data_IF_852482879385
#
_entry.id   IF_852482879385
#
_cell.length_a   1.000
_cell.length_b   1.000
_cell.length_c   1.000
_cell.angle_alpha   90.00
_cell.angle_beta   90.00
_cell.angle_gamma   90.00
#
_symmetry.space_group_name_H-M   'P 1'
#
loop_
_entity.id
_entity.type
_entity.pdbx_description
1 polymer ?
#
# COMPACT_ATOMS: atom_id res chain seq x y z
N UNK A 1 -20.62 4.15 2.51
CA UNK A 1 -20.74 2.95 3.08
C UNK A 1 -19.87 2.35 3.87
N UNK A 2 -18.55 2.28 3.02
CA UNK A 2 -17.72 1.37 4.01
C UNK A 2 -16.96 1.99 4.99
N UNK A 3 -16.81 3.37 5.24
CA UNK A 3 -16.06 3.80 5.57
C UNK A 3 -17.05 4.10 7.06
N UNK A 4 -18.30 4.38 6.49
CA UNK A 4 -19.47 4.31 7.89
C UNK A 4 -19.57 3.17 8.54
N UNK A 5 -19.28 1.60 7.95
CA UNK A 5 -19.55 0.18 8.77
C UNK A 5 -18.28 0.63 9.30
N UNK A 6 -16.96 0.81 8.91
CA UNK A 6 -15.64 1.01 9.58
C UNK A 6 -15.69 1.61 10.77
N UNK A 7 -16.24 2.78 10.68
CA UNK A 7 -16.74 3.70 12.28
C UNK A 7 -17.72 3.13 12.98
N UNK A 8 -18.51 2.21 12.91
CA UNK A 8 -19.35 1.78 13.52
C UNK A 8 -18.57 0.05 14.17
N UNK A 9 -17.62 -0.23 13.60
CA UNK A 9 -16.57 -1.01 14.16
C UNK A 9 -16.43 -2.40 13.16
N UNK A 10 -17.57 -2.27 11.91
CA UNK A 10 -17.05 -3.33 11.33
C UNK A 10 -16.33 -3.52 10.60
N UNK A 11 -15.40 -4.70 10.11
CA UNK A 11 -14.44 -4.91 9.23
C UNK A 11 -14.90 -4.73 7.42
N UNK A 12 -14.73 -3.88 7.03
CA UNK A 12 -15.35 -3.34 6.04
C UNK A 12 -14.62 -2.86 4.98
N UNK A 13 -14.93 -3.00 3.64
CA UNK A 13 -14.21 -3.08 2.42
C UNK A 13 -15.08 -2.32 1.24
N UNK A 14 -14.79 -2.17 0.02
CA UNK A 14 -15.24 -1.76 -1.15
C UNK A 14 -14.38 -2.15 -1.66
N UNK A 15 -14.91 -2.42 -3.26
CA UNK A 15 -13.84 -2.95 -4.45
C UNK A 15 -14.10 -2.03 -5.75
N UNK A 16 -12.96 -1.90 -6.60
CA UNK A 16 -13.54 -0.60 -7.61
C UNK A 16 -11.74 -1.12 -8.47
N UNK A 17 -11.44 -0.59 -9.56
CA UNK A 17 -10.53 -0.07 -10.26
C UNK A 17 -10.32 1.82 -10.24
N UNK A 18 -9.60 1.81 -10.73
CA UNK A 18 -8.83 3.42 -10.84
C UNK A 18 -9.84 4.36 -11.38
N UNK A 19 -10.58 4.36 -11.85
CA UNK A 19 -11.93 5.05 -11.99
C UNK A 19 -12.79 5.29 -10.92
N UNK A 20 -13.41 4.63 -10.28
CA UNK A 20 -13.33 4.16 -8.86
C UNK A 20 -12.98 4.91 -7.38
N UNK A 21 -11.19 4.94 -7.67
CA UNK A 21 -10.30 4.68 -6.68
C UNK A 21 -10.31 6.79 -7.07
N UNK A 22 -10.66 7.23 -7.99
CA UNK A 22 -10.65 8.65 -8.71
C UNK A 22 -12.08 9.40 -7.97
N UNK A 23 -13.49 8.95 -7.79
CA UNK A 23 -14.60 9.08 -7.62
C UNK A 23 -14.49 8.76 -6.03
N UNK A 24 -13.68 8.36 -5.42
CA UNK A 24 -13.64 8.27 -3.98
C UNK A 24 -12.47 8.94 -3.10
N UNK A 25 -12.10 10.34 -4.17
CA UNK A 25 -10.62 10.57 -3.59
C UNK A 25 -11.24 11.51 -2.12
N UNK A 26 -12.14 12.09 -2.02
CA UNK A 26 -12.56 12.86 -0.94
C UNK A 26 -13.29 12.05 0.00
N UNK A 27 -13.90 10.72 -0.09
CA UNK A 27 -13.98 10.34 1.30
C UNK A 27 -12.72 8.98 1.52
N UNK A 28 -11.46 8.78 0.40
CA UNK A 28 -10.70 8.03 1.33
C UNK A 28 -9.59 9.18 2.12
N UNK A 29 -9.71 10.71 1.60
CA UNK A 29 -9.02 11.57 2.57
C UNK A 29 -9.87 12.05 3.74
N UNK A 30 -11.18 11.67 3.83
CA UNK A 30 -11.92 11.54 5.54
C UNK A 30 -11.42 10.39 6.20
N UNK A 31 -11.21 9.42 5.59
CA UNK A 31 -11.22 8.12 6.16
C UNK A 31 -9.46 8.33 6.75
N UNK A 32 -8.64 8.58 6.12
CA UNK A 32 -7.41 8.74 6.55
C UNK A 32 -7.48 10.06 7.53
N UNK A 33 -8.02 11.62 7.51
CA UNK A 33 -7.88 12.24 8.44
C UNK A 33 -8.51 11.99 9.92
N UNK A 34 -9.58 11.03 9.86
CA UNK A 34 -10.24 11.03 10.33
C UNK A 34 -10.36 9.62 11.59
N UNK A 35 -9.05 8.91 10.90
CA UNK A 35 -8.64 7.40 11.04
C UNK A 35 -9.84 6.49 11.44
N UNK A 36 -10.31 6.54 10.18
CA UNK A 36 -11.33 4.97 9.77
C UNK A 36 -11.14 4.08 9.25
N UNK A 37 -10.88 3.06 9.90
CA UNK A 37 -10.08 1.63 9.11
C UNK A 37 -11.18 1.08 8.42
N UNK A 38 -10.55 0.96 6.79
CA UNK A 38 -11.16 0.50 5.67
C UNK A 38 -10.23 -0.10 4.91
N UNK A 39 -10.68 -1.44 4.12
CA UNK A 39 -9.65 -2.05 3.11
C UNK A 39 -10.59 -1.51 1.31
N UNK A 40 -9.92 -1.14 0.52
CA UNK A 40 -9.98 -0.57 -0.75
C UNK A 40 -9.36 -2.08 -1.30
N UNK A 41 -10.26 -2.60 -2.64
CA UNK A 41 -9.46 -3.41 -3.30
C UNK A 41 -9.37 -2.60 -4.56
N UNK A 42 -8.47 -2.19 -5.20
CA UNK A 42 -8.45 -1.71 -6.83
C UNK A 42 -7.24 -2.90 -7.77
N UNK A 43 -9.00 -3.38 -8.04
CA UNK A 43 -8.58 -4.02 -9.32
C UNK A 43 -7.45 -3.04 -10.65
N UNK A 44 -6.66 -3.24 -10.62
CA UNK A 44 -6.33 -2.06 -11.83
C UNK A 44 -5.99 -2.57 -12.97
N UNK A 45 -6.65 -1.73 -14.04
CA UNK A 45 -6.76 -1.86 -15.50
C UNK A 45 -6.47 -1.16 -16.19
N UNK A 46 -6.40 -1.20 -17.64
CA UNK A 46 -5.81 -0.26 -18.63
C UNK A 46 -6.70 1.51 -18.64
N UNK A 47 -6.23 2.48 -18.05
CA UNK A 47 -6.66 3.93 -18.27
C UNK A 47 -5.86 4.64 -19.00
N UNK A 48 -6.27 5.64 -19.23
CA UNK A 48 -7.53 7.07 -18.52
C UNK A 48 -8.68 6.56 -18.35
N UNK A 49 -9.26 7.15 -17.50
CA UNK A 49 -10.76 7.17 -17.59
C UNK A 49 -11.49 5.45 -17.61
N UNK A 50 -12.68 4.97 -18.17
CA UNK A 50 -13.26 4.01 -18.20
C UNK A 50 -11.61 3.06 -19.06
N UNK A 51 -10.89 3.95 -20.29
CA UNK A 51 -9.60 2.71 -20.55
C UNK A 51 -10.03 1.78 -21.29
N UNK A 52 -9.82 0.40 -21.31
CA UNK A 52 -9.73 -1.14 -22.08
C UNK A 52 -9.86 -1.50 -20.48
N UNK A 53 -11.98 -1.85 -19.96
CA UNK A 53 -11.88 -2.41 -18.89
C UNK A 53 -12.00 -3.57 -18.94
N UNK A 54 -11.44 -4.20 -19.87
CA UNK A 54 -10.59 -5.55 -19.90
C UNK A 54 -9.49 -6.18 -20.29
N UNK A 55 -8.64 -5.26 -20.01
CA UNK A 55 -7.23 -5.25 -20.19
C UNK A 55 -6.43 -4.45 -18.87
N UNK A 56 -5.42 -5.99 -18.62
CA UNK A 56 -4.62 -5.51 -17.41
C UNK A 56 -3.27 -4.07 -17.39
N UNK A 57 -2.94 -3.74 -16.01
CA UNK A 57 -2.26 -2.50 -16.74
C UNK A 57 -1.87 -2.77 -14.82
N UNK A 58 -0.92 -1.84 -14.31
CA UNK A 58 -0.47 -1.46 -12.79
C UNK A 58 -0.23 0.00 -12.91
N UNK A 59 -1.26 0.72 -13.45
CA UNK A 59 -1.14 1.94 -13.26
C UNK A 59 -1.72 3.14 -12.59
N UNK A 60 -2.07 2.65 -11.59
CA UNK A 60 -2.98 3.91 -10.28
C UNK A 60 -1.80 3.29 -8.81
N UNK A 61 -0.45 3.44 -9.26
CA UNK A 61 0.53 3.37 -8.15
C UNK A 61 0.73 4.85 -7.28
N UNK A 62 0.76 5.41 -8.55
CA UNK A 62 1.82 7.26 -7.78
C UNK A 62 0.06 8.08 -7.18
N UNK A 63 -1.39 7.81 -7.85
CA UNK A 63 -2.78 7.58 -7.43
C UNK A 63 -3.11 7.93 -6.47
N UNK A 64 -2.74 6.08 -6.20
CA UNK A 64 -2.96 5.41 -4.64
C UNK A 64 -2.34 5.93 -3.85
N UNK A 65 -1.03 6.17 -3.90
CA UNK A 65 0.03 6.65 -2.98
C UNK A 65 0.22 7.81 -2.05
N UNK A 66 -0.77 8.98 -2.96
CA UNK A 66 -0.92 10.15 -2.49
C UNK A 66 -2.02 10.42 -2.90
N UNK A 67 -3.09 10.05 -2.88
CA UNK A 67 -4.46 9.67 -3.01
C UNK A 67 -4.98 11.01 -2.08
N UNK A 68 -6.47 11.72 -2.54
CA UNK A 68 -7.00 12.84 -2.06
C UNK A 68 -6.24 13.92 -2.25
N UNK A 69 -6.72 14.85 -1.49
CA UNK A 69 -6.19 16.14 -1.15
C UNK A 69 -4.77 16.69 -0.15
N UNK A 70 -4.14 17.36 0.37
CA UNK A 70 -3.31 17.57 1.44
C UNK A 70 -2.16 16.22 1.38
N UNK A 71 -2.11 16.21 2.09
CA UNK A 71 -0.44 15.53 3.06
C UNK A 71 -1.06 13.86 3.37
N UNK A 72 -0.99 12.85 2.27
CA UNK A 72 -1.69 11.73 2.26
C UNK A 72 -0.71 10.42 1.98
N UNK A 73 -0.69 9.99 2.47
CA UNK A 73 0.12 8.51 2.19
C UNK A 73 -0.29 7.28 2.94
N UNK A 74 -1.26 6.74 1.32
CA UNK A 74 -2.11 5.57 1.91
C UNK A 74 -0.93 3.99 1.19
N UNK A 75 -1.06 3.15 2.74
CA UNK A 75 -0.40 2.00 2.19
C UNK A 75 -1.06 1.49 1.56
N UNK A 76 -0.22 0.32 0.64
CA UNK A 76 -0.77 -0.55 -0.31
C UNK A 76 -0.25 -1.34 -0.38
N UNK A 77 -1.03 -2.62 -0.80
CA UNK A 77 -0.62 -4.14 -0.45
C UNK A 77 -0.72 -4.99 -2.26
N UNK A 78 0.63 -4.94 -2.33
CA UNK A 78 1.26 -5.89 -3.69
C UNK A 78 0.72 -7.34 -4.13
N UNK A 79 -0.29 -7.88 -4.36
CA UNK A 79 0.13 -9.11 -4.39
C UNK A 79 0.13 -9.90 -5.74
N UNK A 80 1.05 -10.65 -5.83
CA UNK A 80 1.62 -11.45 -7.25
C UNK A 80 0.51 -12.55 -7.21
N UNK A 81 0.12 -13.36 -7.08
CA UNK A 81 -0.48 -14.67 -6.67
C UNK A 81 -2.26 -14.77 -6.15
N UNK A 82 -2.97 -15.85 -5.92
CA UNK A 82 -3.71 -15.88 -5.63
C UNK A 82 -3.74 -16.04 -3.88
N UNK A 83 -2.59 -17.12 -3.41
CA UNK A 83 -2.02 -17.30 -2.12
C UNK A 83 -2.17 -15.87 -2.11
N UNK A 84 -1.27 -14.75 -2.20
CA UNK A 84 -0.89 -14.05 -1.80
C UNK A 84 -2.22 -12.48 -1.53
N UNK A 85 -3.25 -12.98 -2.83
CA UNK A 85 -4.71 -12.17 -2.75
C UNK A 85 -4.95 -12.77 -1.60
N UNK A 86 -5.09 -14.05 -1.33
CA UNK A 86 -5.40 -14.27 0.16
C UNK A 86 -4.84 -13.61 1.40
N UNK A 87 -3.82 -14.23 1.44
CA UNK A 87 -3.15 -13.74 2.85
C UNK A 87 -3.00 -12.37 2.94
N UNK A 88 -2.78 -11.67 2.10
CA UNK A 88 -2.31 -10.09 1.97
C UNK A 88 -4.18 -9.33 2.62
N UNK A 89 -4.67 -9.59 2.05
CA UNK A 89 -6.52 -9.65 1.98
C UNK A 89 -6.90 -9.73 3.43
N UNK A 90 -6.44 -10.76 4.12
CA UNK A 90 -6.57 -11.02 5.80
C UNK A 90 -5.70 -9.79 6.36
N UNK A 91 -4.21 -9.52 6.23
CA UNK A 91 -3.58 -9.11 6.59
C UNK A 91 -3.94 -7.54 6.15
N UNK A 92 -4.53 -7.04 5.17
CA UNK A 92 -5.18 -5.71 5.38
C UNK A 92 -6.13 -4.84 6.14
N UNK A 93 -6.84 -5.97 6.22
CA UNK A 93 -8.07 -5.96 7.90
C UNK A 93 -7.18 -5.28 8.77
N UNK A 94 -6.16 -6.43 9.65
CA UNK A 94 -5.19 -6.43 10.34
C UNK A 94 -4.86 -4.77 10.35
N UNK A 95 -4.12 -4.59 9.40
CA UNK A 95 -2.94 -3.12 9.38
C UNK A 95 -4.38 -1.84 9.21
N UNK A 96 -5.75 -1.80 8.55
CA UNK A 96 -5.97 -1.07 8.50
C UNK A 96 -6.70 -0.95 10.04
N UNK A 97 -7.14 -1.67 10.84
CA UNK A 97 -7.98 -1.64 12.18
C UNK A 97 -6.63 -1.20 13.04
N UNK A 98 -5.43 -1.94 12.86
CA UNK A 98 -4.33 -1.97 13.66
C UNK A 98 -3.82 -0.09 14.00
N UNK A 99 -3.74 0.31 12.32
CA UNK A 99 -3.16 1.48 12.02
C UNK A 99 -4.36 2.83 12.17
N UNK A 100 -5.85 2.13 12.41
CA UNK A 100 -6.89 2.95 11.91
C UNK A 100 -6.63 3.83 10.83
N UNK A 101 -6.30 3.37 9.48
CA UNK A 101 -6.56 4.19 8.24
C UNK A 101 -7.12 3.35 7.11
N UNK A 102 -7.33 3.99 5.77
CA UNK A 102 -7.65 3.05 4.88
C UNK A 102 -6.35 2.32 4.63
N UNK A 103 -6.36 1.15 3.65
CA UNK A 103 -5.64 0.13 2.81
C UNK A 103 -5.87 -0.15 1.85
N UNK A 104 -5.25 0.53 0.87
CA UNK A 104 -5.63 -0.29 -0.08
C UNK A 104 -4.72 -1.38 -0.93
N UNK A 105 -5.35 -2.56 -1.27
CA UNK A 105 -5.20 -3.57 -2.24
C UNK A 105 -5.03 -3.45 -3.44
N UNK A 106 -3.78 -3.38 -4.28
CA UNK A 106 -3.96 -3.32 -5.73
C UNK A 106 -3.63 -4.68 -5.80
N UNK A 107 -4.76 -5.20 -6.68
CA UNK A 107 -4.46 -6.33 -7.82
C UNK A 107 -4.61 -6.17 -9.26
N UNK A 108 -4.16 -6.82 -10.03
CA UNK A 108 -4.78 -6.42 -11.32
C UNK A 108 -6.08 -7.39 -12.58
N UNK A 109 -5.91 -7.07 -13.43
CA UNK A 109 -6.79 -7.68 -13.92
C UNK A 109 -5.98 -9.20 -14.68
N UNK A 110 -4.70 -9.33 -14.39
CA UNK A 110 -4.38 -10.43 -14.90
C UNK A 110 -4.20 -11.45 -13.92
N UNK A 111 -4.18 -10.87 -12.30
CA UNK A 111 -4.77 -11.56 -11.37
C UNK A 111 -6.18 -11.85 -11.62
N UNK A 112 -7.04 -11.22 -11.83
CA UNK A 112 -8.98 -11.09 -11.44
C UNK A 112 -9.21 -11.44 -12.37
N UNK A 113 -9.23 -11.76 -13.80
CA UNK A 113 -9.59 -12.62 -14.90
C UNK A 113 -9.53 -13.99 -15.19
N UNK A 114 -7.73 -13.90 -14.91
CA UNK A 114 -7.49 -14.99 -15.59
C UNK A 114 -7.60 -16.50 -14.09
N UNK A 115 -7.77 -17.44 -14.91
CA UNK A 115 -7.43 -19.03 -13.88
C UNK A 115 -6.01 -19.10 -13.63
N UNK A 116 -5.71 -19.15 -12.57
CA UNK A 116 -4.35 -19.20 -11.97
C UNK A 116 -4.40 -21.06 -10.91
N UNK A 117 -3.74 -21.68 -11.25
CA UNK A 117 -3.30 -22.67 -10.50
C UNK A 117 -3.00 -22.34 -9.31
N UNK A 118 -3.40 -22.89 -7.86
CA UNK A 118 -2.49 -22.52 -6.84
C UNK A 118 -2.51 -23.68 -5.57
N UNK A 119 -2.08 -23.89 -4.96
CA UNK A 119 -2.09 -24.60 -3.85
C UNK A 119 -3.20 -24.39 -2.95
N UNK A 120 -3.44 -25.02 -2.25
CA UNK A 120 -5.02 -24.87 -1.02
C UNK A 120 -4.47 -23.87 -0.33
N UNK A 121 -5.96 -22.47 -0.30
CA UNK A 121 -5.30 -22.06 0.45
C UNK A 121 -5.95 -22.16 2.18
N UNK A 122 -4.86 -22.10 2.95
CA UNK A 122 -4.78 -22.44 4.23
C UNK A 122 -6.16 -21.07 4.95
N UNK A 123 -7.09 -21.56 6.00
CA UNK A 123 -8.01 -21.37 6.42
C UNK A 123 -7.10 -20.35 7.43
N UNK A 124 -7.46 -18.15 7.65
CA UNK A 124 -7.02 -17.56 8.23
C UNK A 124 -7.34 -18.10 9.85
N UNK A 125 -6.37 -17.39 10.80
CA UNK A 125 -6.61 -17.47 12.12
C UNK A 125 -7.78 -16.45 12.58
N UNK A 126 -8.58 -17.44 13.32
CA UNK A 126 -9.94 -16.71 14.14
C UNK A 126 -9.41 -15.62 14.58
N UNK A 127 -8.34 -15.23 15.18
CA UNK A 127 -7.56 -14.13 15.99
C UNK A 127 -7.41 -12.92 15.23
N UNK A 128 -8.25 -11.79 14.94
CA UNK A 128 -8.00 -10.66 14.32
C UNK A 128 -7.21 -9.59 14.92
N UNK A 129 -6.45 -8.96 14.61
CA UNK A 129 -5.80 -7.86 15.19
C UNK A 129 -6.80 -6.45 14.81
N UNK A 130 -7.59 -6.53 15.87
CA UNK A 130 -8.52 -5.24 16.18
C UNK A 130 -8.21 -3.50 16.39
N UNK A 131 -6.62 -3.76 16.90
CA UNK A 131 -6.01 -2.70 17.06
C UNK A 131 -6.24 -2.13 18.64
N UNK A 132 -5.86 -0.58 18.97
CA UNK A 132 -5.92 0.30 19.86
C UNK A 132 -7.93 0.30 20.12
N UNK A 133 -8.50 -0.67 20.55
CA UNK A 133 -9.64 -0.40 21.11
C UNK A 133 -10.27 -0.08 22.29
N UNK A 134 -10.58 0.70 23.01
CA UNK A 134 -10.78 1.37 24.20
C UNK A 134 -12.06 1.03 24.68
N UNK A 135 -11.98 -0.60 25.76
CA UNK A 135 -12.63 -0.61 26.58
C UNK A 135 -13.48 0.67 27.46
N UNK A 136 -14.68 0.09 28.04
CA UNK A 136 -15.12 1.34 29.58
C UNK A 136 -13.46 0.82 30.67
N UNK A 137 -12.77 0.05 30.92
CA UNK A 137 -11.99 -0.08 31.63
C UNK A 137 -10.68 0.28 30.77
N UNK A 138 -10.33 0.27 29.78
CA UNK A 138 -9.33 1.07 29.01
C UNK A 138 -9.29 2.91 29.71
N UNK A 139 -10.17 3.06 28.74
CA UNK A 139 -11.10 4.83 29.59
C UNK A 139 -10.87 4.85 31.02
N UNK A 140 -11.51 4.84 31.56
CA UNK A 140 -11.17 4.56 33.17
C UNK A 140 -9.70 4.69 33.61
N UNK A 141 -9.12 3.62 33.12
CA UNK A 141 -7.40 3.61 33.50
C UNK A 141 -6.46 4.81 33.07
N UNK A 142 -7.06 5.63 31.89
CA UNK A 142 -6.53 6.36 31.46
C UNK A 142 -6.45 7.70 32.07
N UNK A 143 -5.88 8.51 31.88
CA UNK A 143 -5.75 9.78 33.16
C UNK A 143 -6.59 10.68 31.95
N UNK A 144 -6.58 11.15 30.65
CA UNK A 144 -7.53 11.68 29.83
C UNK A 144 -7.36 10.53 28.61
N UNK A 145 -8.57 9.90 28.10
CA UNK A 145 -8.53 9.42 26.99
C UNK A 145 -9.05 10.86 25.94
N UNK A 146 -8.68 10.65 24.84
CA UNK A 146 -9.58 11.74 23.61
C UNK A 146 -8.96 10.69 22.27
N UNK A 147 -10.16 10.78 21.59
CA UNK A 147 -10.21 9.82 20.19
C UNK A 147 -9.03 10.40 19.39
N UNK A 148 -7.87 11.45 19.47
CA UNK A 148 -6.85 11.52 18.53
C UNK A 148 -5.85 11.65 19.23
N UNK A 149 -5.86 11.15 20.74
CA UNK A 149 -4.86 11.34 21.82
C UNK A 149 -3.94 10.38 21.40
N UNK A 150 -2.63 10.45 21.37
CA UNK A 150 -1.36 9.22 21.33
C UNK A 150 -1.23 9.85 22.87
N UNK A 151 -1.30 8.17 23.48
CA UNK A 151 -1.14 8.28 24.62
C UNK A 151 0.38 7.01 24.66
N UNK A 152 0.84 6.49 23.82
CA UNK A 152 1.52 5.56 23.83
C UNK A 152 3.24 6.03 22.89
N UNK A 153 2.96 7.16 21.91
CA UNK A 153 3.63 7.85 21.14
C UNK A 153 3.80 7.44 20.33
N UNK A 154 3.35 6.07 19.97
CA UNK A 154 2.99 5.47 18.39
C UNK A 154 2.49 6.06 17.02
N UNK A 155 2.19 7.55 17.74
CA UNK A 155 1.42 7.66 16.39
C UNK A 155 -0.41 7.57 16.81
N UNK A 156 -0.44 6.09 17.15
CA UNK A 156 -1.80 5.18 17.15
C UNK A 156 -3.01 5.47 18.50
N UNK A 157 -3.90 6.31 18.35
CA UNK A 157 -4.97 6.39 19.56
C UNK A 157 -5.96 5.56 20.01
N UNK A 158 -6.29 5.50 21.03
CA UNK A 158 -7.30 4.21 21.43
C UNK A 158 -8.77 4.88 20.80
N UNK A 159 -9.18 4.16 20.26
CA UNK A 159 -10.54 4.35 19.46
C UNK A 159 -11.79 3.71 20.14
N UNK A 160 -12.76 4.26 20.18
CA UNK A 160 -13.93 3.69 20.90
C UNK A 160 -14.79 3.14 19.72
N UNK A 161 -16.18 2.31 19.82
CA UNK A 161 -16.87 1.77 18.74
C UNK A 161 -18.17 1.66 19.68
N UNK A 162 -19.00 2.92 18.66
CA UNK A 162 -20.09 3.17 19.07
C UNK A 162 -21.22 2.07 19.48
N UNK A 163 -22.13 1.81 20.95
CA UNK A 163 -22.71 1.05 20.82
C UNK A 163 -22.39 -0.40 21.83
N UNK A 164 -20.53 0.10 21.49
CA UNK A 164 -19.62 -1.34 22.35
C UNK A 164 -18.91 -0.87 23.73
N UNK A 165 -18.57 0.72 23.83
CA UNK A 165 -18.06 1.59 24.24
C UNK A 165 -18.88 2.34 25.28
N UNK A 166 -19.46 2.10 26.30
CA UNK A 166 -20.55 2.50 27.21
C UNK A 166 -20.20 3.85 28.27
N UNK A 167 -18.73 3.96 28.21
CA UNK A 167 -18.39 5.05 29.13
C UNK A 167 -18.97 6.51 29.23
N UNK A 168 -19.06 7.04 29.73
CA UNK A 168 -19.69 8.35 29.22
C UNK A 168 -18.57 9.55 28.68
N UNK A 169 -17.42 9.31 28.60
CA UNK A 169 -16.57 10.04 27.89
C UNK A 169 -15.89 9.38 26.59
N UNK A 170 -16.82 8.09 26.21
CA UNK A 170 -16.11 7.47 25.28
C UNK A 170 -16.96 8.30 23.77
N UNK A 171 -18.10 9.04 23.67
CA UNK A 171 -18.67 9.80 22.94
C UNK A 171 -17.56 10.56 21.89
N UNK A 172 -17.86 10.83 20.96
CA UNK A 172 -17.06 12.13 20.39
C UNK A 172 -17.73 12.13 18.62
N UNK A 173 -17.09 13.35 17.95
CA UNK A 173 -17.87 13.73 17.18
C UNK A 173 -16.55 13.57 15.78
N UNK A 174 -16.96 12.66 14.65
CA UNK A 174 -15.85 12.37 14.03
C UNK A 174 -16.46 13.24 13.01
N UNK A 175 -15.36 14.28 12.46
CA UNK A 175 -15.32 15.32 11.31
C UNK A 175 -14.07 15.25 10.45
N UNK A 176 -14.84 15.85 9.05
CA UNK A 176 -13.27 15.65 8.28
C UNK A 176 -12.69 17.37 8.44
N UNK A 177 -13.12 18.17 9.13
CA UNK A 177 -12.58 19.63 9.70
C UNK A 177 -11.22 19.52 10.56
N UNK A 178 -10.64 20.52 10.97
CA UNK A 178 -9.36 20.70 12.00
C UNK A 178 -10.14 19.88 13.60
N UNK A 179 -9.18 19.46 14.27
CA UNK A 179 -9.78 19.00 15.46
C UNK A 179 -8.31 18.53 16.15
N UNK A 180 -8.71 18.91 17.43
CA UNK A 180 -7.35 18.83 18.71
C UNK A 180 -7.61 16.87 18.54
N UNK A 181 -6.51 16.83 19.76
CA UNK A 181 -6.29 15.42 20.62
C UNK A 181 -8.06 15.08 21.26
N UNK A 182 -9.00 15.81 21.51
CA UNK A 182 -10.14 15.66 21.92
C UNK A 182 -11.14 15.26 21.27
N UNK A 183 -11.15 15.45 19.78
CA UNK A 183 -11.97 15.40 18.54
C UNK A 183 -12.65 17.19 18.79
N UNK A 184 -12.41 18.06 19.21
CA UNK A 184 -13.13 19.18 19.58
C UNK A 184 -12.91 19.98 18.01
N UNK A 185 -13.56 20.70 17.30
CA UNK A 185 -13.26 21.65 16.31
C UNK A 185 -11.97 22.69 16.92
N UNK A 186 -10.97 22.78 15.64
CA UNK A 186 -9.42 23.54 16.01
C UNK A 186 -9.48 23.89 14.58
N UNK A 187 -8.99 25.02 14.26
CA UNK A 187 -8.13 25.75 13.14
C UNK A 187 -6.58 26.43 13.81
N UNK A 188 -6.58 26.11 14.73
CA UNK A 188 -5.50 26.01 15.29
C UNK A 188 -3.98 25.92 14.39
N UNK A 189 -3.22 26.38 14.06
CA UNK A 189 -1.50 26.02 13.24
C UNK A 189 -1.23 24.45 14.05
N UNK A 190 -0.55 25.34 15.27
CA UNK A 190 0.08 24.00 16.22
C UNK A 190 -0.66 23.26 16.56
N UNK A 191 -2.37 22.74 16.71
CA UNK A 191 -3.19 21.79 16.50
C UNK A 191 -2.77 20.84 15.47
N UNK A 192 -3.06 21.35 14.32
CA UNK A 192 -3.31 21.11 13.25
C UNK A 192 -1.59 20.58 12.46
N UNK A 193 -0.98 20.98 12.84
CA UNK A 193 0.87 20.62 12.92
C UNK A 193 1.03 19.27 13.18
N UNK A 194 0.80 19.29 14.51
CA UNK A 194 0.77 18.20 15.66
C UNK A 194 0.24 16.97 14.93
N UNK A 195 -1.10 17.08 14.77
CA UNK A 195 -1.77 16.26 13.93
C UNK A 195 -1.24 15.28 12.84
N UNK A 196 -0.73 16.64 12.13
CA UNK A 196 0.25 15.84 10.59
C UNK A 196 1.12 14.69 11.07
N UNK A 197 2.16 15.49 11.87
CA UNK A 197 3.67 14.76 12.33
C UNK A 197 3.21 13.96 13.09
N UNK A 198 1.83 13.30 14.32
CA UNK A 198 1.68 12.06 14.68
C UNK A 198 0.85 11.13 13.24
N UNK A 199 -0.01 11.50 12.59
CA UNK A 199 -0.52 11.12 11.61
C UNK A 199 1.02 10.44 10.53
N UNK A 200 2.10 11.40 10.16
CA UNK A 200 3.51 10.94 9.82
C UNK A 200 4.47 9.67 10.38
N UNK A 201 4.31 10.12 11.91
CA UNK A 201 4.82 8.98 12.32
C UNK A 201 3.55 7.67 12.38
N UNK A 202 2.78 7.57 12.63
CA UNK A 202 1.99 6.22 12.41
C UNK A 202 2.21 5.85 11.49
N UNK A 203 2.30 6.40 10.23
CA UNK A 203 2.18 6.07 8.78
C UNK A 203 3.68 5.08 8.41
N UNK A 204 4.99 5.85 9.15
CA UNK A 204 5.88 5.66 9.38
C UNK A 204 6.17 4.16 10.04
N UNK A 205 5.61 4.00 11.02
CA UNK A 205 5.70 3.30 12.24
C UNK A 205 4.83 1.68 11.62
N UNK A 206 3.99 1.81 10.56
CA UNK A 206 3.42 0.43 9.80
C UNK A 206 4.61 -0.19 8.99
N UNK A 207 5.43 0.36 8.84
CA UNK A 207 6.32 -0.08 7.46
C UNK A 207 6.67 -1.44 8.18
N UNK A 208 7.29 -1.69 9.15
CA UNK A 208 7.56 -2.80 10.59
C UNK A 208 6.34 -3.91 9.87
N UNK A 209 5.05 -3.78 10.11
CA UNK A 209 4.17 -4.61 10.00
C UNK A 209 3.59 -5.26 8.17
N UNK A 210 4.31 -4.39 7.29
CA UNK A 210 3.76 -4.47 6.03
C UNK A 210 4.70 -5.48 5.04
N UNK A 211 3.92 -6.23 4.16
CA UNK A 211 4.98 -7.35 3.80
C UNK A 211 6.26 -7.20 3.26
N UNK A 212 7.28 -8.02 3.83
CA UNK A 212 8.59 -7.22 3.40
C UNK A 212 8.62 -7.51 1.85
N UNK A 213 9.46 -7.06 1.12
CA UNK A 213 9.69 -7.90 -0.42
C UNK A 213 10.52 -8.72 -0.35
N UNK A 214 10.73 -9.60 -1.26
CA UNK A 214 10.89 -10.74 -2.06
C UNK A 214 12.48 -10.62 -2.31
N UNK A 215 14.00 -10.85 -1.91
CA UNK A 215 14.53 -10.64 -2.25
C UNK A 215 15.21 -11.99 -2.82
N UNK A 216 15.94 -11.97 -4.30
CA UNK A 216 16.27 -13.69 -5.27
C UNK A 216 17.62 -12.82 -5.25
N UNK A 217 18.69 -13.41 -4.55
CA UNK A 217 20.38 -13.14 -5.00
C UNK A 217 20.60 -13.58 -6.68
N UNK A 218 21.55 -12.83 -7.83
CA UNK A 218 22.01 -13.35 -8.82
C UNK A 218 23.03 -13.55 -8.71
N UNK A 219 23.84 -13.08 -9.88
CA UNK A 219 25.22 -13.35 -9.96
C UNK A 219 25.67 -11.99 -10.81
N UNK A 220 24.63 -11.00 -11.44
CA UNK A 220 25.46 -9.78 -11.88
C UNK A 220 25.36 -8.00 -11.01
N UNK A 221 25.70 -7.73 -11.30
CA UNK A 221 26.38 -6.09 -10.67
C UNK A 221 24.70 -5.30 -11.02
N UNK A 222 23.88 -5.37 -11.61
CA UNK A 222 22.28 -4.98 -11.88
C UNK A 222 21.31 -4.90 -10.88
N UNK A 223 20.68 -4.71 -10.68
CA UNK A 223 19.99 -4.90 -9.58
C UNK A 223 18.65 -4.70 -10.51
N UNK A 224 17.35 -5.47 -10.14
CA UNK A 224 15.95 -5.58 -11.15
C UNK A 224 14.60 -5.76 -9.78
N UNK A 225 14.03 -4.78 -10.38
CA UNK A 225 13.13 -4.73 -9.48
C UNK A 225 11.67 -4.89 -10.03
N UNK A 226 10.42 -5.34 -9.40
CA UNK A 226 9.11 -5.75 -9.72
C UNK A 226 7.91 -5.77 -9.05
N UNK A 227 6.67 -5.86 -9.50
CA UNK A 227 5.81 -5.74 -8.48
C UNK A 227 4.50 -6.58 -9.16
N UNK A 228 3.25 -7.13 -8.15
CA UNK A 228 2.30 -7.67 -8.78
C UNK A 228 2.84 -8.84 -9.65
N UNK A 229 1.70 -8.64 -10.73
CA UNK A 229 1.59 -9.94 -11.45
C UNK A 229 3.26 -9.86 -12.98
N UNK A 230 3.68 -8.94 -12.56
CA UNK A 230 4.98 -8.83 -13.54
C UNK A 230 5.84 -9.88 -12.84
N UNK A 231 5.70 -10.20 -11.69
CA UNK A 231 7.11 -11.31 -11.26
C UNK A 231 6.50 -12.46 -12.06
N UNK A 232 5.43 -12.99 -12.29
CA UNK A 232 5.55 -14.06 -13.23
C UNK A 232 6.45 -14.24 -14.27
N UNK A 233 6.85 -13.18 -14.66
CA UNK A 233 7.08 -12.89 -16.43
C UNK A 233 8.77 -12.45 -15.93
N UNK A 234 9.26 -12.35 -14.68
CA UNK A 234 10.35 -12.20 -14.27
C UNK A 234 10.98 -13.43 -13.88
N UNK A 235 10.15 -14.14 -13.35
CA UNK A 235 10.33 -15.57 -12.88
C UNK A 235 11.16 -16.27 -13.86
N UNK A 236 9.77 -16.30 -15.04
CA UNK A 236 10.11 -17.18 -15.98
C UNK A 236 11.03 -16.96 -17.00
N UNK A 237 11.65 -15.56 -17.04
CA UNK A 237 12.57 -15.47 -17.95
C UNK A 237 14.38 -15.49 -17.26
N UNK A 238 14.33 -15.16 -15.98
CA UNK A 238 14.99 -15.65 -14.91
C UNK A 238 15.45 -16.96 -14.24
N UNK A 239 14.36 -18.07 -14.86
CA UNK A 239 15.08 -18.96 -14.97
C UNK A 239 15.32 -20.18 -16.21
N UNK A 240 15.33 -18.94 -17.51
CA UNK A 240 16.13 -19.67 -18.53
C UNK A 240 17.42 -18.82 -19.09
N UNK A 241 17.77 -18.06 -17.51
CA UNK A 241 19.10 -17.23 -17.71
C UNK A 241 20.63 -17.70 -17.12
N UNK A 242 21.70 -18.20 -17.96
CA UNK A 242 22.81 -18.43 -17.10
C UNK A 242 23.35 -17.80 -16.20
N UNK A 243 23.17 -16.46 -16.58
CA UNK A 243 23.40 -15.32 -15.38
C UNK A 243 22.39 -14.53 -15.08
N UNK A 244 21.66 -14.50 -13.91
CA UNK A 244 20.54 -13.60 -13.48
C UNK A 244 20.56 -12.03 -12.80
N UNK A 245 19.97 -10.96 -12.89
CA UNK A 245 19.97 -10.11 -12.10
C UNK A 245 20.13 -10.01 -10.59
N UNK A 246 20.20 -9.53 -9.43
CA UNK A 246 19.73 -9.71 -8.37
C UNK A 246 18.36 -9.19 -8.58
N UNK A 247 17.18 -9.62 -7.84
CA UNK A 247 16.00 -9.51 -7.90
C UNK A 247 15.32 -9.49 -6.43
N UNK A 248 14.65 -8.15 -6.53
CA UNK A 248 13.69 -7.59 -5.30
C UNK A 248 12.16 -7.23 -6.23
N UNK A 249 11.26 -8.49 -5.34
CA UNK A 249 10.04 -8.24 -5.51
C UNK A 249 9.39 -7.04 -4.52
N UNK A 250 8.82 -6.08 -5.22
CA UNK A 250 7.61 -4.83 -3.79
C UNK A 250 6.33 -5.87 -3.60
N UNK A 251 6.57 -5.63 -2.42
CA UNK A 251 5.23 -6.01 -2.23
C UNK A 251 4.48 -5.13 -0.88
N UNK A 252 4.93 -3.92 -0.75
CA UNK A 252 3.81 -3.34 -0.16
C UNK A 252 4.75 -1.42 -0.72
N UNK A 253 3.85 -0.77 0.15
CA UNK A 253 4.30 0.72 0.15
C UNK A 253 3.62 1.40 1.66
N UNK A 254 3.97 2.22 2.55
CA UNK A 254 5.36 2.57 2.10
C UNK A 254 6.56 1.75 2.12
N UNK A 255 7.80 1.67 1.63
CA UNK A 255 9.22 0.70 1.20
C UNK A 255 9.21 0.49 2.42
N UNK A 256 9.34 -0.93 2.60
CA UNK A 256 10.25 -1.73 3.70
C UNK A 256 11.67 -1.01 3.24
N UNK A 257 12.82 -1.26 4.56
CA UNK A 257 13.80 -0.77 4.74
C UNK A 257 14.82 -1.79 3.51
N UNK A 258 14.84 -2.93 3.18
CA UNK A 258 15.07 -3.27 2.67
C UNK A 258 15.05 -3.00 1.33
N UNK A 259 14.03 -2.42 0.49
CA UNK A 259 13.90 -1.50 -0.69
C UNK A 259 15.14 -0.48 -0.80
N UNK A 260 14.80 0.34 -0.14
CA UNK A 260 16.69 1.12 0.16
C UNK A 260 17.97 0.51 0.07
N UNK A 261 17.83 -0.08 0.91
CA UNK A 261 19.43 -1.35 0.71
C UNK A 261 19.62 -1.53 -0.34
N UNK A 262 18.63 -2.12 -1.10
CA UNK A 262 18.93 -3.23 -2.66
C UNK A 262 19.03 -1.78 -3.36
N UNK A 263 18.56 -0.54 -3.61
CA UNK A 263 19.22 0.41 -4.06
C UNK A 263 20.45 1.05 -3.83
N UNK A 264 20.71 1.07 -2.39
CA UNK A 264 22.45 1.34 -2.42
C UNK A 264 23.43 0.35 -2.94
N UNK A 265 23.13 -1.00 -3.01
CA UNK A 265 23.84 -1.89 -3.13
C UNK A 265 24.13 -2.19 -5.20
N UNK A 266 23.06 -1.79 -5.51
CA UNK A 266 23.36 -1.46 -7.06
C UNK A 266 24.16 -0.64 -8.02
N UNK A 267 24.58 -0.02 -8.73
CA UNK A 267 24.96 1.17 -9.64
C UNK A 267 23.79 1.32 -10.35
N UNK A 268 23.57 0.71 -10.74
CA UNK A 268 22.07 0.66 -11.84
C UNK A 268 20.91 -0.63 -11.35
N UNK A 269 19.68 -0.21 -11.51
CA UNK A 269 18.58 -0.48 -10.82
C UNK A 269 17.22 -0.77 -12.04
N UNK A 270 16.96 -1.47 -12.51
CA UNK A 270 15.97 -1.82 -13.57
C UNK A 270 14.10 -1.96 -12.79
N UNK A 271 13.60 -0.86 -13.33
CA UNK A 271 12.06 -1.22 -12.80
C UNK A 271 11.35 -1.17 -13.59
N UNK A 272 10.98 -2.87 -14.00
CA UNK A 272 9.53 -3.20 -15.20
C UNK A 272 8.79 -3.77 -14.81
N UNK A 273 7.78 -2.92 -15.57
CA UNK A 273 6.62 -2.36 -14.67
C UNK A 273 5.16 -2.28 -16.30
N UNK A 274 3.93 -2.44 -15.25
CA UNK A 274 2.86 -2.34 -16.69
C UNK A 274 2.82 -0.96 -16.72
N UNK A 275 2.90 0.25 -16.78
CA UNK A 275 2.21 1.42 -17.19
C UNK A 275 3.60 2.26 -18.11
N UNK A 276 2.97 2.82 -19.12
CA UNK A 276 3.69 3.72 -19.69
C UNK A 276 4.26 4.56 -19.12
N UNK A 277 4.40 5.21 -17.94
CA UNK A 277 4.98 6.50 -16.99
C UNK A 277 5.95 6.35 -16.27
N UNK A 278 6.07 4.58 -15.69
CA UNK A 278 7.34 4.27 -15.07
C UNK A 278 6.62 4.57 -13.35
N UNK A 279 5.86 4.05 -12.78
CA UNK A 279 5.16 5.09 -11.89
C UNK A 279 5.74 4.21 -10.38
N UNK A 280 6.28 3.10 -10.44
CA UNK A 280 6.78 2.49 -9.27
C UNK A 280 8.34 3.29 -9.41
N UNK A 281 9.11 3.60 -10.74
CA UNK A 281 10.22 3.49 -10.74
C UNK A 281 10.53 5.61 -10.26
N UNK A 282 9.36 5.95 -10.46
CA UNK A 282 9.19 7.69 -10.43
C UNK A 282 8.77 7.20 -8.44
N UNK A 283 8.16 6.58 -7.91
CA UNK A 283 7.67 5.70 -6.53
C UNK A 283 8.92 5.94 -5.58
N UNK A 284 10.09 5.21 -6.31
CA UNK A 284 10.89 4.88 -6.11
C UNK A 284 12.18 6.07 -6.07
N UNK A 285 11.85 6.99 -7.00
CA UNK A 285 13.07 8.48 -6.68
C UNK A 285 12.47 9.38 -5.86
N UNK A 286 10.88 9.18 -5.86
CA UNK A 286 10.86 10.59 -4.55
C UNK A 286 11.10 9.65 -3.25
N UNK A 287 10.72 8.60 -3.10
CA UNK A 287 11.01 7.83 -1.41
C UNK A 287 12.71 8.12 -1.04
N UNK A 288 13.60 8.10 -2.64
CA UNK A 288 14.88 7.57 -2.55
C UNK A 288 15.21 8.64 -3.40
N UNK A 289 15.51 10.27 -3.22
CA UNK A 289 15.79 10.88 -4.40
C UNK A 289 17.88 11.42 -4.57
N UNK A 290 18.56 10.70 -3.70
CA UNK A 290 19.80 10.56 -3.55
C UNK A 290 20.27 9.12 -4.17
N UNK A 291 19.70 8.47 -5.04
CA UNK A 291 19.41 7.09 -5.42
C UNK A 291 18.56 7.04 -6.99
N UNK A 292 17.69 8.23 -7.13
CA UNK A 292 17.47 8.39 -8.41
C UNK A 292 17.99 8.42 -9.54
N UNK A 293 19.34 8.68 -9.27
CA UNK A 293 19.60 8.39 -10.61
C UNK A 293 20.64 6.47 -11.18
N UNK A 294 20.09 6.30 -10.18
CA UNK A 294 20.56 4.60 -10.57
C UNK A 294 19.53 3.70 -11.17
N UNK A 295 18.06 4.53 -11.06
CA UNK A 295 16.59 3.53 -11.48
C UNK A 295 16.70 3.70 -12.70
N UNK A 296 16.55 2.81 -13.44
CA UNK A 296 15.60 2.69 -15.00
C UNK A 296 14.73 2.20 -15.27
N UNK A 297 13.63 2.83 -16.22
CA UNK A 297 12.33 2.34 -15.89
C UNK A 297 12.49 1.52 -17.14
N UNK A 298 11.76 0.48 -17.49
CA UNK A 298 11.35 -0.21 -18.55
C UNK A 298 10.14 -0.55 -18.67
N UNK A 299 9.07 -0.02 -19.14
CA UNK A 299 7.72 0.26 -19.15
C UNK A 299 7.28 -0.79 -20.35
N UNK A 300 5.89 -1.59 -20.31
CA UNK A 300 4.92 -2.24 -21.16
C UNK A 300 3.73 -1.96 -20.85
N UNK A 301 2.78 -1.19 -21.51
CA UNK A 301 1.75 -0.65 -21.29
C UNK A 301 0.64 -1.63 -22.89
N UNK A 302 1.10 -2.35 -23.21
CA UNK A 302 -0.48 -3.13 -24.61
C UNK A 302 -1.21 -3.61 -24.28
N UNK A 303 -1.70 -3.67 -22.46
CA UNK A 303 -3.25 -4.21 -21.77
C UNK A 303 -2.91 -5.85 -22.00
N UNK A 304 -2.31 -6.09 -22.19
CA UNK A 304 -1.99 -7.47 -22.52
C UNK A 304 -0.76 -8.38 -21.25
N UNK A 305 -0.68 -9.09 -20.37
CA UNK A 305 -0.34 -9.64 -19.48
C UNK A 305 1.16 -9.75 -20.07
N UNK A 306 2.16 -9.20 -19.09
CA UNK A 306 3.60 -9.12 -19.37
C UNK A 306 4.28 -10.90 -19.91
N UNK A 307 5.15 -10.54 -21.01
CA UNK A 307 5.55 -11.81 -21.06
C UNK A 307 7.45 -11.75 -20.91
N UNK A 308 7.22 -13.00 -20.38
CA UNK A 308 9.04 -13.31 -20.23
C UNK A 308 9.67 -12.97 -21.13
N UNK A 309 9.45 -12.92 -22.65
CA UNK A 309 10.69 -12.74 -23.44
C UNK A 309 10.51 -10.86 -23.39
N UNK A 310 9.15 -10.55 -23.41
CA UNK A 310 9.29 -8.89 -22.90
C UNK A 310 11.02 -8.54 -21.71
N UNK A 311 10.88 -9.30 -20.57
CA UNK A 311 11.68 -9.31 -19.78
C UNK A 311 12.83 -9.50 -20.37
N UNK A 312 13.65 -10.59 -21.21
CA UNK A 312 14.66 -11.00 -21.42
C UNK A 312 15.28 -9.79 -22.63
N UNK A 313 14.16 -9.64 -23.24
CA UNK A 313 14.89 -8.45 -23.68
C UNK A 313 15.27 -6.83 -23.73
N UNK A 314 14.69 -6.98 -22.50
CA UNK A 314 14.71 -5.76 -21.67
C UNK A 314 16.41 -5.84 -20.64
N UNK A 315 16.91 -7.22 -20.67
CA UNK A 315 18.03 -7.17 -19.58
C UNK A 315 19.24 -7.34 -20.88
N UNK A 316 18.69 -7.96 -22.05
CA UNK A 316 20.24 -8.00 -23.28
C UNK A 316 19.85 -6.24 -23.32
N UNK A 317 19.06 -5.93 -23.53
CA UNK A 317 19.52 -4.50 -24.04
C UNK A 317 20.19 -3.52 -23.02
N UNK A 318 20.07 -3.81 -21.61
CA UNK A 318 20.70 -3.35 -20.79
C UNK A 318 22.43 -3.69 -20.19
N UNK A 319 22.19 -4.75 -20.85
CA UNK A 319 24.05 -5.44 -20.92
C UNK A 319 24.73 -4.37 -22.20
N UNK A 320 24.26 -4.42 -23.15
CA UNK A 320 24.80 -3.66 -24.07
C UNK A 320 25.28 -2.58 -24.10
N UNK A 321 24.50 -1.81 -23.46
CA UNK A 321 24.70 -0.86 -22.85
C UNK A 321 25.82 -0.17 -22.32
N UNK A 322 26.17 -1.15 -20.88
CA UNK A 322 26.89 -1.38 -20.32
C UNK A 322 28.35 -1.60 -20.46
N UNK A 323 28.50 -2.32 -21.76
CA UNK A 323 29.33 -3.34 -22.24
C UNK A 323 30.26 -1.96 -23.54
N UNK A 324 29.62 -0.88 -23.61
CA UNK A 324 30.15 0.33 -24.69
C UNK A 324 30.56 1.06 -24.22
#
# INVERSE_FOLDING_TARGET
>A
MALGAGWAGARSMTSTSGPGISLMAENLGLGYFTEIPTVIYDVQRVGPSTGLPTRTQQSDMLQVAFHSHGDTRFPMLLPANPGEAFSMSCQAYDLAEKYQTPVVFMSDLDLGMNNWICDPLEEPSADFDRGKIASDEVIARLDKWGRYRDVDGDGIPYRTIPGVTLHPDAAHLTRGSGHDEDANYSESPEVYSRNLDRLARKISGMVVDLPEPILKPGQGDMGLIAFGTTDWAVEEALADMESTPDYLRVRSFPFHQQVGEFLENHESVMVIEQNQQGQMAQLLAMEYPQLAGRIVSKTYYGGLPLSANFVREALQSASEVEAR
#
